data_IF_277216812291
#
_entry.id   IF_277216812291
#
_cell.length_a   1.000
_cell.length_b   1.000
_cell.length_c   1.000
_cell.angle_alpha   90.00
_cell.angle_beta   90.00
_cell.angle_gamma   90.00
#
_symmetry.space_group_name_H-M   'P 1'
#
loop_
_entity.id
_entity.type
_entity.pdbx_description
1 polymer ?
#
# COMPACT_ATOMS: atom_id res chain seq x y z
N UNK A 1 -4.87 11.14 -2.28
CA UNK A 1 -4.22 11.17 -3.08
C UNK A 1 -3.99 9.48 -3.82
N UNK A 2 -4.11 10.12 -5.28
CA UNK A 2 -4.25 9.38 -6.25
C UNK A 2 -2.95 8.93 -6.93
N UNK A 3 -2.16 7.57 -7.04
CA UNK A 3 -1.16 7.72 -7.90
C UNK A 3 -1.11 7.97 -9.23
N UNK A 4 -0.28 8.27 -10.01
CA UNK A 4 -0.10 8.75 -11.51
C UNK A 4 -0.49 7.20 -11.86
N UNK A 5 -1.01 6.95 -12.85
CA UNK A 5 -1.17 5.24 -13.71
C UNK A 5 -0.30 5.42 -14.64
N UNK A 6 0.47 6.23 -15.17
CA UNK A 6 1.72 5.91 -15.94
C UNK A 6 2.86 5.83 -15.07
N UNK A 7 2.88 6.62 -14.11
CA UNK A 7 4.03 5.40 -12.75
C UNK A 7 3.83 4.78 -12.41
N UNK A 8 2.51 4.24 -11.93
CA UNK A 8 2.44 2.84 -11.78
C UNK A 8 2.20 1.91 -12.65
N UNK A 9 2.19 2.33 -13.73
CA UNK A 9 2.39 1.36 -15.02
C UNK A 9 4.07 0.71 -15.17
N UNK A 10 4.76 1.76 -15.12
CA UNK A 10 6.17 1.58 -15.32
C UNK A 10 6.77 0.49 -14.06
N UNK A 11 6.32 1.27 -12.91
CA UNK A 11 6.70 0.37 -11.35
C UNK A 11 6.03 -1.08 -11.36
N UNK A 12 4.80 -1.14 -12.29
CA UNK A 12 4.50 -2.88 -12.13
C UNK A 12 5.17 -3.77 -13.43
N UNK A 13 6.18 -2.52 -14.42
CA UNK A 13 6.70 -3.09 -15.65
C UNK A 13 7.81 -3.74 -14.67
N UNK A 14 8.40 -2.91 -13.65
CA UNK A 14 9.95 -3.25 -13.16
C UNK A 14 9.82 -4.43 -12.31
N UNK A 15 9.17 -4.34 -11.17
CA UNK A 15 8.50 -5.21 -9.95
C UNK A 15 7.85 -6.51 -10.50
N UNK A 16 7.28 -6.53 -11.33
CA UNK A 16 5.66 -7.21 -11.47
C UNK A 16 4.24 -6.93 -11.21
N UNK A 17 3.91 -7.42 -11.32
CA UNK A 17 2.44 -6.30 -10.97
C UNK A 17 1.53 -7.50 -9.67
N UNK A 18 2.07 -8.17 -9.34
CA UNK A 18 1.96 -9.04 -8.19
C UNK A 18 2.60 -8.81 -7.48
N UNK A 19 3.76 -8.29 -7.06
CA UNK A 19 4.80 -7.36 -5.95
C UNK A 19 4.39 -5.77 -5.90
N UNK A 20 3.26 -5.15 -6.58
CA UNK A 20 2.77 -3.91 -6.47
C UNK A 20 1.46 -3.89 -6.06
N UNK A 21 1.69 -3.01 -4.85
CA UNK A 21 -0.01 -2.91 -3.74
C UNK A 21 0.11 -1.49 -3.81
N UNK A 22 -1.11 -1.15 -4.46
CA UNK A 22 -1.68 0.37 -4.88
C UNK A 22 -2.41 0.83 -3.15
N UNK A 23 -1.95 1.44 -2.26
CA UNK A 23 -2.83 1.94 -1.29
C UNK A 23 -3.09 3.79 -1.73
N UNK A 24 -3.15 3.96 -2.20
CA UNK A 24 -3.56 5.16 -2.75
C UNK A 24 -4.92 5.69 -2.97
N UNK A 25 -5.52 6.73 -3.20
CA UNK A 25 -6.74 6.57 -3.21
C UNK A 25 -7.63 7.13 -1.88
N UNK A 26 -8.94 6.52 -1.90
CA UNK A 26 -9.79 6.33 -0.87
C UNK A 26 -10.12 5.34 -0.40
N UNK A 27 -9.24 5.07 0.78
CA UNK A 27 -9.50 3.37 1.85
C UNK A 27 -9.90 3.67 3.47
N UNK A 28 -10.05 2.62 3.60
CA UNK A 28 -9.83 2.64 5.35
C UNK A 28 -8.45 3.00 5.91
N UNK A 29 -7.52 3.11 5.28
CA UNK A 29 -6.38 3.75 5.80
C UNK A 29 -6.12 4.79 5.74
N UNK A 30 -6.42 5.76 4.06
CA UNK A 30 -6.63 7.22 3.89
C UNK A 30 -7.79 8.13 4.40
N UNK A 31 -9.13 7.31 4.75
CA UNK A 31 -9.99 8.03 5.28
C UNK A 31 -9.88 8.28 6.88
N UNK A 32 -8.88 8.07 7.32
CA UNK A 32 -8.61 8.40 9.09
C UNK A 32 -7.17 9.44 9.29
N UNK A 33 -7.68 10.63 8.89
CA UNK A 33 -6.35 11.48 8.92
C UNK A 33 -5.33 11.46 10.28
N UNK A 34 -5.64 10.71 11.56
CA UNK A 34 -4.65 9.82 12.10
C UNK A 34 -3.69 9.09 12.08
N UNK A 35 -4.61 8.66 10.59
CA UNK A 35 -2.93 7.32 9.76
C UNK A 35 -1.80 7.95 9.00
N UNK A 36 -2.21 9.55 8.94
CA UNK A 36 -0.83 10.15 8.22
C UNK A 36 0.10 10.10 9.68
N UNK A 37 1.13 10.23 8.77
CA UNK A 37 2.66 10.54 9.14
C UNK A 37 2.66 11.99 9.83
N UNK A 38 2.97 12.22 11.23
CA UNK A 38 3.27 13.46 11.67
C UNK A 38 4.79 13.19 11.96
N UNK A 39 5.59 14.31 12.20
CA UNK A 39 6.78 14.52 12.23
C UNK A 39 7.10 13.96 13.82
N UNK A 40 6.60 13.85 14.77
CA UNK A 40 6.88 13.09 15.98
C UNK A 40 6.21 11.86 16.24
N UNK A 41 5.49 11.22 15.11
CA UNK A 41 4.74 10.25 15.53
C UNK A 41 4.43 9.05 14.59
N UNK A 42 5.37 8.44 14.58
CA UNK A 42 5.30 7.17 13.53
C UNK A 42 3.86 6.28 14.02
N UNK A 43 3.43 5.79 13.09
CA UNK A 43 2.24 4.66 12.98
C UNK A 43 2.05 3.37 12.81
N UNK A 44 2.71 2.31 13.47
CA UNK A 44 3.30 1.91 13.97
C UNK A 44 1.98 0.29 13.46
N UNK A 45 0.77 0.62 13.65
CA UNK A 45 -0.21 0.25 13.34
C UNK A 45 -0.44 -0.13 11.89
N UNK A 46 -0.69 1.48 11.46
CA UNK A 46 -0.63 1.46 9.93
C UNK A 46 0.47 0.24 9.00
N UNK A 47 1.50 0.84 9.91
CA UNK A 47 2.56 -0.40 8.82
C UNK A 47 2.32 -1.75 8.98
N UNK A 48 2.15 -1.96 9.94
CA UNK A 48 1.54 -3.52 10.92
C UNK A 48 0.34 -4.12 9.36
N UNK A 49 -0.70 -3.51 9.31
CA UNK A 49 -1.65 -3.77 8.51
C UNK A 49 -1.43 -3.60 6.95
N UNK A 50 -0.69 -2.96 6.74
CA UNK A 50 -0.19 -2.59 5.50
C UNK A 50 0.52 -3.92 4.73
N UNK A 51 1.53 -4.60 6.00
CA UNK A 51 2.43 -6.04 5.69
C UNK A 51 1.25 -6.88 5.96
N UNK A 52 0.15 -7.09 6.80
CA UNK A 52 -0.70 -8.37 6.92
C UNK A 52 -1.43 -8.18 5.15
N UNK A 53 -1.63 -7.21 4.95
CA UNK A 53 -2.34 -7.21 3.32
C UNK A 53 -1.72 -7.55 2.07
N UNK A 54 0.15 -7.10 2.12
CA UNK A 54 0.95 -7.96 1.17
C UNK A 54 1.27 -9.67 1.48
N UNK A 55 1.48 -9.73 2.36
CA UNK A 55 1.80 -11.32 2.58
C UNK A 55 1.10 -11.63 2.80
N UNK A 56 -0.72 -11.55 2.89
CA UNK A 56 -1.62 -12.68 3.04
C UNK A 56 -1.79 -12.55 1.58
N UNK A 57 -1.45 -11.68 0.55
CA UNK A 57 -2.50 -11.79 -0.87
C UNK A 57 -0.85 -12.19 -1.54
N UNK A 58 0.48 -12.18 -0.95
CA UNK A 58 2.07 -13.35 -1.67
C UNK A 58 0.93 -14.29 -1.16
N UNK A 59 0.47 -15.03 0.06
CA UNK A 59 0.65 -16.26 0.20
C UNK A 59 -0.77 -17.11 -0.71
N UNK A 60 -1.59 -16.56 -1.01
CA UNK A 60 -2.57 -16.85 -1.77
C UNK A 60 -2.21 -16.86 -3.42
N UNK A 61 -1.56 -16.57 -3.87
CA UNK A 61 -0.57 -16.12 -5.09
C UNK A 61 0.12 -17.68 -6.01
N UNK A 62 0.88 -18.50 -4.46
CA UNK A 62 1.51 -19.71 -4.80
C UNK A 62 0.26 -20.58 -4.74
N UNK A 63 -0.68 -21.04 -4.46
CA UNK A 63 -1.23 -22.04 -4.60
C UNK A 63 -2.33 -21.97 -5.74
#
# INVERSE_FOLDING_TARGET
IYINPDDLSIISRVFGKQNVYDFTGENEITENIYNYYETSHYRPHVGKKLMEIIYRSSIRSDG
#
